data_IF_398229311818
#
_entry.id   IF_398229311818
#
_cell.length_a   1.000
_cell.length_b   1.000
_cell.length_c   1.000
_cell.angle_alpha   90.00
_cell.angle_beta   90.00
_cell.angle_gamma   90.00
#
_symmetry.space_group_name_H-M   'P 1'
#
loop_
_entity.id
_entity.type
_entity.pdbx_description
1 polymer ?
#
# COMPACT_ATOMS: atom_id res chain seq x y z
N UNK A 1 5.24 19.48 27.18
CA UNK A 1 4.82 17.84 26.93
C UNK A 1 6.25 17.43 27.34
N UNK A 2 6.40 16.40 27.94
CA UNK A 2 8.01 16.08 28.76
C UNK A 2 8.60 15.34 26.90
N UNK A 3 9.86 15.90 26.52
CA UNK A 3 10.56 15.79 25.44
C UNK A 3 10.81 14.23 25.79
N UNK A 4 11.19 13.38 26.44
CA UNK A 4 11.05 11.99 26.99
C UNK A 4 9.98 11.50 25.52
N UNK A 5 8.61 11.60 26.64
CA UNK A 5 6.87 11.02 26.38
C UNK A 5 7.00 11.06 24.82
N UNK A 6 7.61 12.18 24.07
CA UNK A 6 7.44 12.43 22.62
C UNK A 6 8.19 11.40 22.05
N UNK A 7 9.53 11.21 22.51
CA UNK A 7 10.38 10.31 21.75
C UNK A 7 9.98 9.20 22.04
N UNK A 8 9.36 8.69 23.17
CA UNK A 8 9.23 7.06 23.01
C UNK A 8 7.86 6.87 21.88
N UNK A 9 7.48 7.89 21.84
CA UNK A 9 5.79 8.00 21.08
C UNK A 9 6.52 7.62 19.90
N UNK A 10 7.62 8.47 19.37
CA UNK A 10 7.81 8.32 18.04
C UNK A 10 8.46 7.28 17.44
N UNK A 11 9.36 6.55 18.56
CA UNK A 11 9.90 5.45 18.49
C UNK A 11 9.37 4.22 18.48
N UNK A 12 8.00 3.92 19.21
CA UNK A 12 6.83 3.00 18.93
C UNK A 12 6.27 3.52 17.64
N UNK A 13 5.99 4.49 16.72
CA UNK A 13 5.13 4.78 15.62
C UNK A 13 5.87 4.56 14.73
N UNK A 14 7.32 4.36 14.83
CA UNK A 14 8.37 4.19 13.86
C UNK A 14 8.70 2.22 13.87
N UNK A 15 8.65 2.06 15.36
CA UNK A 15 8.44 0.32 14.81
C UNK A 15 7.13 -0.18 14.35
N UNK A 16 5.87 0.48 14.29
CA UNK A 16 4.78 -0.19 13.96
C UNK A 16 4.88 0.42 11.93
N UNK A 17 5.50 1.13 11.50
CA UNK A 17 5.76 1.33 10.44
C UNK A 17 6.48 0.31 9.64
N UNK A 18 7.71 -0.01 10.29
CA UNK A 18 8.91 -1.07 9.88
C UNK A 18 7.86 -2.17 9.90
N UNK A 19 7.23 -2.45 11.03
CA UNK A 19 6.26 -3.97 10.71
C UNK A 19 5.30 -3.94 9.63
N UNK A 20 4.99 -2.64 9.52
CA UNK A 20 3.94 -2.90 7.97
C UNK A 20 4.50 -2.86 6.97
N UNK A 21 5.83 -2.51 7.08
CA UNK A 21 6.68 -2.25 5.77
C UNK A 21 6.93 -3.83 5.54
N UNK A 22 6.81 -4.69 6.37
CA UNK A 22 7.88 -6.17 6.23
C UNK A 22 7.18 -6.90 6.19
N UNK A 23 5.71 -6.49 6.80
CA UNK A 23 4.18 -7.96 6.86
C UNK A 23 2.80 -7.21 5.84
N UNK A 24 2.97 -6.48 5.38
CA UNK A 24 1.70 -5.60 4.46
C UNK A 24 2.28 -5.50 3.19
N UNK A 25 1.79 -6.54 1.94
CA UNK A 25 2.48 -6.35 1.06
C UNK A 25 1.84 -4.81 0.24
N UNK A 26 0.85 -4.57 0.78
CA UNK A 26 0.07 -3.19 0.54
C UNK A 26 0.13 -1.99 1.84
N UNK A 27 0.53 -0.72 2.01
CA UNK A 27 0.71 0.06 3.06
C UNK A 27 0.41 1.73 2.14
N UNK A 28 0.04 2.47 2.43
CA UNK A 28 -0.01 3.68 2.76
C UNK A 28 1.15 4.76 2.57
N UNK A 29 1.70 5.33 1.01
CA UNK A 29 2.75 5.38 1.58
C UNK A 29 2.61 7.16 1.61
N UNK A 30 1.89 7.40 1.45
CA UNK A 30 1.46 8.99 1.75
C UNK A 30 1.47 9.20 3.52
N UNK A 31 0.45 8.41 4.16
CA UNK A 31 0.69 8.53 5.73
C UNK A 31 1.77 8.24 6.28
N UNK A 32 2.89 7.50 6.06
CA UNK A 32 3.69 6.99 6.63
C UNK A 32 5.29 8.20 6.02
N UNK A 33 5.24 8.41 5.24
CA UNK A 33 6.20 9.87 4.63
C UNK A 33 5.86 11.17 5.35
N UNK A 34 4.25 11.50 5.62
CA UNK A 34 3.40 12.53 6.40
C UNK A 34 4.04 12.20 7.85
N UNK A 35 4.36 11.54 8.38
CA UNK A 35 4.33 10.55 9.78
C UNK A 35 5.92 11.09 9.86
N UNK A 36 6.63 10.46 9.05
CA UNK A 36 8.28 10.94 8.89
C UNK A 36 8.93 12.42 9.17
N UNK A 37 8.39 12.82 8.25
CA UNK A 37 8.77 14.33 8.32
C UNK A 37 8.35 15.14 9.54
N UNK A 38 6.60 14.92 9.80
CA UNK A 38 6.40 14.86 11.46
C UNK A 38 7.23 14.93 12.35
N UNK A 39 7.79 13.64 11.92
CA UNK A 39 9.06 12.99 13.48
C UNK A 39 10.17 13.73 13.08
N UNK A 40 10.53 14.06 12.35
CA UNK A 40 11.49 14.23 11.65
C UNK A 40 11.79 16.11 12.55
N UNK A 41 10.95 16.45 12.39
CA UNK A 41 10.48 18.08 12.69
C UNK A 41 10.43 18.32 14.00
N UNK A 42 9.64 17.37 14.78
CA UNK A 42 9.71 17.32 16.39
C UNK A 42 11.45 17.12 17.17
N UNK A 43 11.88 15.61 15.83
CA UNK A 43 13.29 15.19 16.68
C UNK A 43 13.98 16.35 16.28
N UNK A 44 13.94 16.98 15.64
CA UNK A 44 14.87 18.13 15.43
C UNK A 44 14.86 19.47 16.25
N UNK A 45 13.33 19.94 16.51
CA UNK A 45 13.23 20.42 17.82
C UNK A 45 13.81 20.20 19.49
N UNK A 46 13.34 18.76 19.15
CA UNK A 46 13.54 18.28 20.73
C UNK A 46 15.72 18.46 20.61
N UNK A 47 16.23 18.06 19.47
CA UNK A 47 17.70 17.75 19.52
C UNK A 47 18.23 19.18 20.14
N UNK A 48 17.49 20.49 19.29
CA UNK A 48 17.89 21.60 19.57
C UNK A 48 17.28 21.98 21.38
N UNK A 49 17.12 21.37 21.57
CA UNK A 49 17.04 21.76 23.04
C UNK A 49 18.39 21.21 23.99
N UNK A 50 18.76 22.13 24.85
CA UNK A 50 20.43 21.39 25.47
C UNK A 50 20.17 20.52 26.90
N UNK A 51 19.01 20.16 27.26
CA UNK A 51 18.69 18.97 28.28
C UNK A 51 18.13 17.87 27.78
N UNK A 52 18.99 16.72 27.05
CA UNK A 52 18.96 15.36 26.57
C UNK A 52 19.15 14.79 27.61
N UNK A 53 18.43 13.66 28.35
CA UNK A 53 18.78 13.06 29.26
C UNK A 53 19.32 11.14 28.01
N UNK A 54 20.39 10.87 29.16
CA UNK A 54 20.82 9.62 28.41
C UNK A 54 19.53 8.67 27.70
N UNK A 55 18.34 8.72 28.69
CA UNK A 55 17.55 7.73 27.95
C UNK A 55 16.54 8.63 26.44
N UNK A 56 16.91 9.89 26.12
CA UNK A 56 16.38 10.52 25.19
C UNK A 56 17.61 10.10 23.92
N UNK A 57 18.70 10.38 24.76
CA UNK A 57 19.57 10.14 23.82
C UNK A 57 19.83 8.48 23.00
N UNK A 58 19.44 7.50 24.02
CA UNK A 58 19.53 6.02 23.30
C UNK A 58 17.80 6.28 22.88
N UNK A 59 16.40 6.94 22.66
CA UNK A 59 15.89 6.78 22.08
C UNK A 59 15.70 7.69 20.68
N UNK A 60 16.80 8.96 20.75
CA UNK A 60 17.12 9.33 19.23
C UNK A 60 18.00 8.23 18.61
N UNK A 61 18.89 7.63 18.97
CA UNK A 61 19.71 6.09 17.96
C UNK A 61 18.74 5.15 17.80
N UNK A 62 17.45 4.66 18.64
CA UNK A 62 16.86 3.69 17.78
C UNK A 62 16.04 4.39 17.22
N UNK A 63 15.62 5.47 17.18
CA UNK A 63 14.82 6.64 16.17
C UNK A 63 15.36 6.57 15.01
N UNK A 64 16.67 7.07 14.78
CA UNK A 64 17.74 7.00 13.56
C UNK A 64 17.88 5.49 12.71
N UNK A 65 18.37 4.13 13.57
CA UNK A 65 18.14 3.07 13.57
C UNK A 65 16.90 3.09 12.35
N UNK A 66 15.33 2.93 13.22
CA UNK A 66 14.61 2.73 12.39
C UNK A 66 14.10 3.24 10.88
N UNK A 67 14.82 4.80 10.97
CA UNK A 67 14.47 5.79 10.22
C UNK A 67 15.46 4.85 9.03
N UNK A 68 16.31 4.56 8.98
CA UNK A 68 17.79 4.14 8.13
C UNK A 68 16.53 2.25 7.46
N UNK A 69 16.14 1.83 8.90
CA UNK A 69 15.74 0.53 8.56
C UNK A 69 14.47 0.84 6.95
N UNK A 70 13.68 1.66 7.54
CA UNK A 70 12.65 2.47 6.74
C UNK A 70 13.05 2.64 5.23
N UNK A 71 13.96 3.39 5.10
CA UNK A 71 14.79 3.71 4.05
C UNK A 71 15.15 2.72 3.06
N UNK A 72 16.18 2.00 3.79
CA UNK A 72 16.36 0.31 2.97
C UNK A 72 15.45 -0.28 2.37
N UNK A 73 14.27 -0.86 3.50
CA UNK A 73 12.94 -1.87 2.88
C UNK A 73 12.43 -0.48 1.79
N UNK A 74 11.76 0.41 2.38
CA UNK A 74 11.54 1.55 0.85
C UNK A 74 12.16 1.47 -0.69
N UNK A 75 13.94 1.69 -0.14
CA UNK A 75 14.70 1.30 -1.57
C UNK A 75 14.83 0.09 -2.23
N UNK A 76 14.45 -1.32 -1.47
CA UNK A 76 14.48 -2.35 -2.10
C UNK A 76 12.92 -2.16 -2.43
N UNK A 77 11.97 -2.21 -2.16
CA UNK A 77 10.49 -1.86 -2.70
C UNK A 77 10.37 -1.10 -3.88
N UNK A 78 11.16 -0.13 -4.36
CA UNK A 78 11.34 0.33 -5.18
C UNK A 78 11.91 -0.11 -6.32
N UNK A 79 12.92 -0.28 -5.73
CA UNK A 79 14.13 -1.32 -7.04
C UNK A 79 13.73 -2.35 -7.29
N UNK A 80 12.78 -3.60 -6.59
CA UNK A 80 11.43 -4.48 -7.03
C UNK A 80 10.61 -3.86 -7.99
N UNK A 81 10.15 -2.37 -7.94
CA UNK A 81 8.66 -2.33 -8.66
C UNK A 81 9.46 -1.41 -10.03
N UNK A 82 10.59 -1.31 -10.27
CA UNK A 82 11.67 -0.72 -11.12
C UNK A 82 12.06 -1.33 -12.12
N UNK A 83 11.93 -2.86 -11.33
CA UNK A 83 12.92 -4.09 -12.62
C UNK A 83 12.57 -3.54 -14.02
N UNK A 84 13.15 -4.51 -14.72
CA UNK A 84 13.38 -4.16 -16.20
C UNK A 84 11.94 -4.21 -16.58
N UNK A 85 11.23 -2.93 -17.11
CA UNK A 85 9.69 -2.94 -17.84
C UNK A 85 9.58 -3.37 -19.70
N UNK A 86 10.79 -4.28 -19.97
CA UNK A 86 11.25 -4.57 -20.76
C UNK A 86 11.73 -6.11 -21.43
N UNK A 87 10.77 -7.32 -21.50
CA UNK A 87 10.84 -8.22 -22.20
C UNK A 87 9.06 -8.32 -22.47
N UNK A 88 8.37 -8.28 -22.98
CA UNK A 88 7.37 -8.62 -24.46
C UNK A 88 7.19 -7.79 -25.40
N UNK A 89 8.18 -8.51 -26.00
CA UNK A 89 7.77 -8.30 -27.71
C UNK A 89 7.97 -9.50 -28.38
N UNK A 90 6.72 -9.59 -28.82
CA UNK A 90 6.73 -10.69 -29.92
C UNK A 90 6.20 -12.06 -29.21
N UNK A 91 5.75 -12.80 -28.94
CA UNK A 91 4.95 -14.09 -29.97
C UNK A 91 3.55 -13.80 -29.82
N UNK A 92 3.23 -13.74 -31.24
CA UNK A 92 2.16 -14.77 -32.04
C UNK A 92 0.48 -14.70 -31.85
N UNK A 93 0.12 -14.16 -32.73
CA UNK A 93 -1.57 -14.21 -33.20
C UNK A 93 -1.71 -15.57 -33.00
N UNK A 94 -3.18 -16.08 -32.56
CA UNK A 94 -4.13 -16.83 -32.52
C UNK A 94 -5.29 -17.05 -31.89
N UNK A 95 -6.51 -16.11 -31.95
CA UNK A 95 -7.82 -17.81 -31.75
C UNK A 95 -9.22 -16.85 -31.72
N UNK A 96 -9.72 -16.37 -32.82
CA UNK A 96 -11.22 -16.27 -33.27
C UNK A 96 -12.12 -15.98 -31.92
N UNK A 97 -13.00 -14.99 -32.29
CA UNK A 97 -14.23 -14.54 -32.96
C UNK A 97 -15.03 -15.87 -31.63
N UNK A 98 -15.79 -14.96 -30.63
CA UNK A 98 -17.37 -15.96 -30.82
C UNK A 98 -18.23 -14.52 -30.13
N UNK A 99 -19.25 -14.80 -31.29
CA UNK A 99 -20.70 -13.39 -31.18
C UNK A 99 -21.33 -13.25 -29.80
N UNK A 100 -21.88 -12.39 -29.55
CA UNK A 100 -23.05 -12.46 -28.50
C UNK A 100 -23.72 -11.00 -28.40
N UNK A 101 -24.63 -10.59 -29.35
CA UNK A 101 -25.59 -9.52 -29.03
C UNK A 101 -26.53 -9.62 -27.94
N UNK A 102 -26.78 -8.54 -27.37
CA UNK A 102 -28.07 -8.80 -26.19
C UNK A 102 -28.27 -7.26 -25.42
N UNK A 103 -29.34 -7.00 -25.88
CA UNK A 103 -30.22 -5.90 -25.31
C UNK A 103 -31.08 -5.62 -23.88
N UNK A 104 -31.27 -4.44 -23.51
CA UNK A 104 -32.05 -4.11 -22.41
C UNK A 104 -31.60 -4.31 -20.91
N UNK A 105 -31.64 -3.33 -19.73
CA UNK A 105 -32.34 -1.87 -19.70
C UNK A 105 -33.10 -2.51 -18.02
N UNK A 106 -32.94 -1.42 -17.11
CA UNK A 106 -33.90 -1.44 -16.06
C UNK A 106 -33.99 -1.54 -14.98
N UNK A 107 -33.38 -0.55 -13.95
CA UNK A 107 -33.67 0.16 -12.86
C UNK A 107 -33.76 -0.22 -11.11
N UNK A 108 -33.30 0.52 -10.57
CA UNK A 108 -33.76 0.40 -8.88
C UNK A 108 -34.35 -0.76 -8.01
N UNK A 109 -33.24 -0.68 -7.19
CA UNK A 109 -33.38 0.28 -5.77
C UNK A 109 -33.01 -0.23 -4.42
N UNK A 110 -32.61 0.75 -3.49
CA UNK A 110 -31.82 0.29 -1.96
C UNK A 110 -32.51 -0.72 -1.82
N UNK A 111 -31.25 -1.77 -1.10
CA UNK A 111 -31.82 -2.00 0.45
C UNK A 111 -30.23 -2.65 0.81
N UNK A 112 -30.01 -1.57 2.44
CA UNK A 112 -28.99 -1.68 2.63
C UNK A 112 -29.10 -3.66 3.60
N UNK A 113 -28.13 -4.25 3.32
CA UNK A 113 -27.82 -5.69 4.34
C UNK A 113 -26.28 -6.09 3.59
N UNK A 114 -25.70 -5.68 5.08
CA UNK A 114 -24.03 -6.15 5.24
C UNK A 114 -24.56 -7.58 5.53
N UNK A 115 -23.82 -7.79 3.62
CA UNK A 115 -23.74 -9.46 3.71
C UNK A 115 -22.68 -9.65 3.05
N UNK A 116 -22.02 -10.63 3.81
CA UNK A 116 -20.63 -11.50 3.30
C UNK A 116 -21.04 -11.73 1.21
N UNK A 117 -20.81 -10.35 0.60
CA UNK A 117 -21.40 -11.00 -0.61
C UNK A 117 -19.71 -11.20 -1.26
N UNK A 118 -19.45 -12.42 -1.57
CA UNK A 118 -18.41 -13.06 -2.54
C UNK A 118 -18.62 -12.02 -3.54
N UNK A 119 -17.39 -11.67 -3.76
CA UNK A 119 -16.86 -11.04 -5.25
C UNK A 119 -17.93 -11.42 -6.27
N UNK A 120 -18.38 -10.73 -7.09
CA UNK A 120 -18.97 -11.57 -8.18
C UNK A 120 -17.50 -11.55 -9.18
N UNK A 121 -18.09 -12.88 -10.23
CA UNK A 121 -17.43 -13.44 -10.99
C UNK A 121 -16.48 -12.31 -12.09
N UNK A 122 -17.27 -11.60 -12.59
CA UNK A 122 -17.13 -10.58 -13.38
C UNK A 122 -16.04 -9.16 -12.29
N UNK A 123 -16.20 -9.23 -11.33
CA UNK A 123 -15.29 -8.46 -10.75
C UNK A 123 -13.72 -9.26 -10.34
N UNK A 124 -13.94 -10.83 -10.03
CA UNK A 124 -13.19 -11.78 -10.19
C UNK A 124 -12.29 -11.65 -11.16
N UNK A 125 -13.16 -11.56 -12.45
CA UNK A 125 -12.22 -12.17 -13.47
C UNK A 125 -11.39 -10.54 -14.22
N UNK A 126 -11.73 -9.81 -13.76
CA UNK A 126 -11.05 -8.20 -13.66
C UNK A 126 -10.24 -7.85 -13.05
N UNK A 127 -9.70 -8.67 -11.49
CA UNK A 127 -8.97 -8.58 -10.34
C UNK A 127 -7.84 -9.52 -10.86
N UNK A 128 -8.09 -11.02 -11.24
CA UNK A 128 -7.36 -11.55 -11.60
C UNK A 128 -6.65 -11.70 -13.01
N UNK A 129 -6.95 -10.84 -13.93
CA UNK A 129 -6.56 -10.32 -14.90
C UNK A 129 -5.50 -9.55 -14.99
N UNK A 130 -5.86 -8.78 -14.20
CA UNK A 130 -5.03 -7.59 -13.63
C UNK A 130 -3.39 -8.19 -13.01
N UNK A 131 -3.69 -9.53 -12.00
CA UNK A 131 -2.71 -10.04 -11.29
C UNK A 131 -1.82 -10.89 -12.34
N UNK A 132 -2.52 -11.62 -13.43
CA UNK A 132 -1.85 -12.25 -13.98
C UNK A 132 -1.15 -11.24 -14.81
N UNK A 133 -1.50 -10.03 -15.00
CA UNK A 133 -0.71 -8.85 -16.28
C UNK A 133 0.42 -8.64 -15.47
N UNK A 134 0.29 -8.64 -13.94
CA UNK A 134 1.36 -7.96 -12.99
C UNK A 134 2.24 -9.09 -12.23
N UNK A 135 2.36 -10.10 -12.70
CA UNK A 135 2.62 -11.42 -12.17
C UNK A 135 4.09 -10.93 -11.39
N UNK A 136 5.17 -10.24 -12.27
CA UNK A 136 6.05 -10.18 -11.70
C UNK A 136 6.45 -8.92 -11.07
N UNK A 137 5.67 -8.12 -10.59
CA UNK A 137 5.82 -7.18 -9.98
C UNK A 137 3.28 -7.00 -9.22
N UNK A 138 3.42 -8.04 -8.68
CA UNK A 138 2.12 -8.01 -8.14
C UNK A 138 1.51 -7.03 -7.20
N UNK A 139 2.45 -5.88 -6.56
CA UNK A 139 2.34 -4.93 -5.48
C UNK A 139 1.03 -4.22 -6.12
N UNK A 140 0.15 -4.07 -5.62
CA UNK A 140 -1.16 -2.77 -5.82
C UNK A 140 -0.30 -1.48 -5.44
N UNK A 141 -0.19 -0.93 -6.32
CA UNK A 141 0.22 1.18 -6.35
C UNK A 141 -1.33 1.54 -6.50
N UNK A 142 -0.97 2.97 -5.77
CA UNK A 142 -1.95 4.04 -5.92
C UNK A 142 -2.92 3.92 -7.11
N UNK A 143 -2.11 4.11 -8.59
CA UNK A 143 -2.77 3.61 -9.70
C UNK A 143 -3.18 2.59 -10.12
N UNK A 144 -3.02 1.93 -10.15
CA UNK A 144 -3.68 0.37 -9.88
C UNK A 144 -4.75 0.29 -9.17
N UNK A 145 -4.57 0.39 -7.95
CA UNK A 145 -6.04 0.73 -6.70
C UNK A 145 -6.98 1.69 -7.58
N UNK A 146 -6.65 2.71 -7.83
CA UNK A 146 -7.63 3.13 -8.47
C UNK A 146 -8.38 3.07 -9.65
N UNK A 147 -7.30 2.41 -10.72
CA UNK A 147 -7.71 1.28 -12.38
C UNK A 147 -8.60 0.34 -11.42
N UNK A 148 -8.46 -0.08 -10.56
CA UNK A 148 -9.06 -1.36 -10.33
C UNK A 148 -10.63 -1.07 -9.61
N UNK A 149 -10.63 0.01 -9.11
CA UNK A 149 -11.75 0.71 -8.27
C UNK A 149 -13.06 1.20 -9.28
N UNK A 150 -12.33 1.59 -10.20
CA UNK A 150 -13.16 2.45 -11.60
C UNK A 150 -13.04 1.07 -12.08
N UNK A 151 -12.67 -0.18 -12.30
CA UNK A 151 -13.15 -0.82 -13.34
C UNK A 151 -14.20 -2.15 -12.88
N UNK A 152 -14.30 -2.17 -11.04
CA UNK A 152 -14.94 -3.47 -10.46
C UNK A 152 -15.83 -2.66 -9.36
N UNK A 153 -15.93 -1.35 -9.58
CA UNK A 153 -16.63 -0.58 -8.66
C UNK A 153 -16.61 -0.86 -7.06
N UNK A 154 -15.36 -2.14 -7.15
CA UNK A 154 -15.52 -1.96 -5.76
C UNK A 154 -14.58 -0.47 -4.74
N UNK A 155 -15.04 -0.71 -3.16
CA UNK A 155 -14.41 0.14 -2.80
C UNK A 155 -12.84 0.06 -2.24
N UNK A 156 -11.95 0.62 -2.65
CA UNK A 156 -10.52 0.88 -1.65
C UNK A 156 -10.29 -0.20 -0.78
N UNK A 157 -11.05 -0.22 0.30
CA UNK A 157 -10.41 -1.84 1.11
C UNK A 157 -11.05 -2.77 0.54
N UNK A 158 -12.29 -3.09 -0.28
CA UNK A 158 -12.16 -4.31 -0.53
C UNK A 158 -11.31 -4.90 -2.12
N UNK A 159 -10.90 -3.81 -2.75
CA UNK A 159 -9.60 -3.98 -3.62
C UNK A 159 -8.15 -4.77 -3.24
N UNK A 160 -7.86 -3.67 -2.16
CA UNK A 160 -6.78 -4.08 -0.83
C UNK A 160 -6.68 -5.37 -0.34
N UNK A 161 -8.00 -5.81 0.46
CA UNK A 161 -8.68 -6.86 1.04
C UNK A 161 -8.38 -8.45 -0.34
N UNK A 162 -8.85 -8.24 -0.83
CA UNK A 162 -8.80 -9.01 -2.23
C UNK A 162 -7.38 -9.50 -2.61
N UNK A 163 -6.41 -8.25 -2.94
CA UNK A 163 -5.52 -8.53 -2.93
C UNK A 163 -4.18 -9.65 -1.99
N UNK A 164 -4.71 -9.06 -0.53
CA UNK A 164 -4.29 -10.09 0.61
C UNK A 164 -4.55 -11.42 0.74
N UNK A 165 -5.90 -12.01 0.31
CA UNK A 165 -6.60 -12.99 0.41
C UNK A 165 -6.31 -14.05 -0.77
N UNK A 166 -6.09 -13.19 -1.90
CA UNK A 166 -5.43 -14.02 -2.97
C UNK A 166 -4.20 -14.59 -3.48
#
# INVERSE_FOLDING_TARGET
>A
MNNSAMLRQINQCLSMHVNTLLTFPVYDPQNIKEDIDSFSAKVKSIVASENLSSEDRELISSINDYSKLIYCILSERIALQEGPSHIYEEVDESHQQVTGTGVETTEESEADKKSNRRLIKKQLDILEKWYLENLRHPYLTRESIQELMTATSLSKCQVQNWYVFF
#
